data_IF_581046591696
#
_entry.id   IF_581046591696
#
_cell.length_a   1.000
_cell.length_b   1.000
_cell.length_c   1.000
_cell.angle_alpha   90.00
_cell.angle_beta   90.00
_cell.angle_gamma   90.00
#
_symmetry.space_group_name_H-M   'P 1'
#
loop_
_entity.id
_entity.type
_entity.pdbx_description
1 polymer ?
#
# COMPACT_ATOMS: atom_id res chain seq x y z
N UNK A 1 -4.09 18.57 6.91
CA UNK A 1 -2.93 18.11 5.49
C UNK A 1 -3.52 16.45 5.66
N UNK A 2 -4.20 16.25 4.07
CA UNK A 2 -4.37 14.86 4.31
C UNK A 2 -3.43 14.34 3.73
N UNK A 3 -3.09 13.33 4.52
CA UNK A 3 -1.65 12.08 4.60
C UNK A 3 -1.82 11.53 3.06
N UNK A 4 -1.07 12.31 1.94
CA UNK A 4 -0.99 11.38 0.60
C UNK A 4 0.38 10.62 0.78
N UNK A 5 -0.82 9.07 0.95
CA UNK A 5 0.49 8.10 0.40
C UNK A 5 0.95 7.89 -1.04
N UNK A 6 2.16 7.44 -0.94
CA UNK A 6 2.59 7.71 -2.28
C UNK A 6 3.05 6.00 -2.58
N UNK A 7 3.51 6.26 -3.98
CA UNK A 7 4.32 4.54 -4.01
C UNK A 7 5.80 4.36 -3.68
N UNK A 8 6.31 5.54 -3.32
CA UNK A 8 7.30 4.84 -2.32
C UNK A 8 7.54 5.14 -0.89
N UNK A 9 6.15 5.10 -0.14
CA UNK A 9 6.24 4.76 1.24
C UNK A 9 6.28 3.74 1.87
N UNK A 10 7.00 3.71 2.46
CA UNK A 10 7.06 2.49 3.45
C UNK A 10 5.58 1.54 3.42
N UNK A 11 5.79 0.46 3.42
CA UNK A 11 4.53 -0.40 3.06
C UNK A 11 3.95 -1.00 4.50
N UNK A 12 4.81 -0.91 5.75
CA UNK A 12 4.62 -1.53 6.87
C UNK A 12 4.26 0.15 7.50
N UNK A 13 4.62 0.87 7.70
CA UNK A 13 4.37 2.04 8.01
C UNK A 13 3.03 2.75 7.53
N UNK A 14 2.47 2.55 6.62
CA UNK A 14 1.67 2.74 5.68
C UNK A 14 -0.04 1.94 6.47
N UNK A 15 0.43 0.38 6.02
CA UNK A 15 -0.49 -0.40 6.98
C UNK A 15 -0.81 -0.16 8.50
N UNK A 16 0.35 0.10 9.31
CA UNK A 16 0.69 -0.08 10.74
C UNK A 16 -0.57 1.31 10.76
N UNK A 17 -0.54 2.45 10.25
CA UNK A 17 -1.18 3.54 10.23
C UNK A 17 -2.63 3.73 9.94
N UNK A 18 -2.59 2.90 8.66
CA UNK A 18 -4.27 2.86 8.18
C UNK A 18 -4.11 1.64 7.85
N UNK A 19 -4.61 0.76 8.49
CA UNK A 19 -5.39 -1.05 8.41
C UNK A 19 -6.07 -1.14 7.49
N UNK A 20 -7.04 -0.37 7.32
CA UNK A 20 -7.35 -0.73 5.63
C UNK A 20 -6.45 -0.64 4.81
N UNK A 21 -5.39 0.06 4.81
CA UNK A 21 -4.36 -0.13 3.36
C UNK A 21 -4.30 -1.80 3.15
N UNK A 22 -4.30 -2.33 4.92
CA UNK A 22 -3.77 -3.95 4.56
C UNK A 22 -4.86 -4.71 3.59
N UNK A 23 -6.32 -3.99 3.83
CA UNK A 23 -6.72 -4.80 3.15
C UNK A 23 -7.20 -4.45 1.49
N UNK A 24 -6.86 -3.26 1.26
CA UNK A 24 -6.38 -3.32 -0.40
C UNK A 24 -5.20 -3.70 -1.07
N UNK A 25 -4.55 -4.01 0.30
CA UNK A 25 -3.14 -4.43 -0.78
C UNK A 25 -3.17 -5.94 -0.55
N UNK A 26 -4.28 -6.75 0.11
CA UNK A 26 -4.31 -7.80 0.19
C UNK A 26 -5.54 -8.03 -0.94
N UNK A 27 -6.40 -7.34 -1.68
CA UNK A 27 -7.12 -7.38 -2.46
C UNK A 27 -6.19 -7.35 -4.08
N UNK A 28 -5.23 -6.73 -3.88
CA UNK A 28 -4.17 -6.57 -5.34
C UNK A 28 -3.41 -7.92 -5.09
N UNK A 29 -2.92 -8.80 -4.33
CA UNK A 29 -2.77 -10.04 -3.84
C UNK A 29 -1.19 -9.72 -3.09
N UNK A 30 -1.26 -8.78 -2.62
CA UNK A 30 0.05 -8.36 -1.34
C UNK A 30 0.05 -9.16 -0.45
N UNK A 31 -0.08 -10.14 0.06
CA UNK A 31 -0.15 -11.18 1.40
C UNK A 31 0.38 -10.94 2.17
N UNK A 32 2.24 -10.77 1.75
CA UNK A 32 2.70 -10.74 2.29
C UNK A 32 3.01 -9.18 3.30
N UNK A 33 2.21 -8.25 3.29
CA UNK A 33 1.82 -7.19 4.01
C UNK A 33 2.17 -6.89 5.55
N UNK A 34 1.98 -8.42 6.11
CA UNK A 34 1.69 -8.96 7.40
C UNK A 34 3.23 -9.19 7.84
N UNK A 35 4.04 -9.51 6.89
CA UNK A 35 6.03 -10.36 7.06
C UNK A 35 6.38 -9.26 7.60
N UNK A 36 7.70 -9.61 8.26
CA UNK A 36 8.97 -8.91 8.37
C UNK A 36 9.96 -8.55 7.23
N UNK A 37 9.41 -9.38 6.62
CA UNK A 37 10.46 -9.15 5.21
C UNK A 37 10.00 -7.72 4.29
N UNK A 38 8.31 -7.35 4.96
CA UNK A 38 8.12 -6.49 4.10
C UNK A 38 8.19 -4.40 4.53
N UNK A 39 8.95 -4.83 5.94
CA UNK A 39 9.26 -3.59 6.63
C UNK A 39 10.29 -2.40 6.38
N UNK A 40 10.79 -2.79 5.57
CA UNK A 40 11.96 -2.30 4.36
C UNK A 40 11.39 -1.81 3.26
N UNK A 41 10.40 -2.92 2.53
CA UNK A 41 9.79 -2.64 1.28
C UNK A 41 8.82 -1.31 1.27
N UNK A 42 9.03 -0.29 -0.01
CA UNK A 42 7.49 0.26 -0.58
C UNK A 42 6.87 -0.12 -0.88
N UNK A 43 5.56 0.69 -1.60
CA UNK A 43 4.18 -0.58 -1.90
C UNK A 43 5.08 -0.57 -3.34
N UNK A 44 5.69 0.38 -4.04
CA UNK A 44 6.04 0.33 -5.10
C UNK A 44 7.23 -1.20 -5.79
N UNK A 45 7.89 -1.03 -4.90
CA UNK A 45 9.13 -2.37 -4.44
C UNK A 45 8.58 -3.85 -4.53
N UNK A 46 7.52 -3.36 -3.23
CA UNK A 46 6.57 -5.22 -2.71
C UNK A 46 6.14 -5.12 -3.50
N UNK A 47 5.13 -4.33 -4.76
CA UNK A 47 4.83 -4.73 -5.88
C UNK A 47 5.32 -4.82 -7.16
N UNK A 48 6.44 -4.68 -7.20
CA UNK A 48 7.33 -4.85 -8.24
C UNK A 48 7.65 -6.36 -7.97
N UNK A 49 8.16 -6.73 -7.15
CA UNK A 49 8.34 -8.08 -6.79
C UNK A 49 7.04 -9.49 -7.38
N UNK A 50 6.25 -8.54 -7.49
CA UNK A 50 4.78 -9.61 -7.77
C UNK A 50 4.04 -9.19 -8.84
N UNK A 51 5.14 -8.53 -10.17
CA UNK A 51 5.02 -8.31 -11.16
C UNK A 51 3.90 -7.59 -11.38
N UNK A 52 3.25 -6.65 -10.43
CA UNK A 52 2.38 -5.84 -11.04
C UNK A 52 3.30 -4.57 -11.65
N UNK A 53 2.15 -3.97 -12.66
CA UNK A 53 2.51 -2.85 -13.81
C UNK A 53 2.74 -1.63 -12.58
N UNK A 54 3.66 -0.44 -13.20
CA UNK A 54 2.96 1.05 -12.86
C UNK A 54 1.70 1.20 -12.56
N UNK A 55 0.91 1.21 -13.60
CA UNK A 55 -1.05 1.46 -13.57
C UNK A 55 -1.09 1.02 -12.44
N UNK A 56 -1.09 -0.54 -12.16
CA UNK A 56 -1.63 -1.38 -11.11
C UNK A 56 -1.38 -0.65 -10.07
N UNK A 57 0.30 -0.18 -9.30
CA UNK A 57 0.89 0.20 -8.25
C UNK A 57 0.32 1.65 -8.22
N UNK A 58 -0.17 2.43 -9.16
CA UNK A 58 -0.86 4.07 -9.05
C UNK A 58 -2.21 3.81 -8.69
N UNK A 59 -3.46 2.73 -9.25
CA UNK A 59 -4.52 2.48 -8.54
C UNK A 59 -4.50 1.91 -7.30
N UNK A 60 -3.36 1.22 -6.65
CA UNK A 60 -3.42 0.96 -5.31
C UNK A 60 -3.32 1.99 -4.52
N UNK A 61 -1.96 3.01 -4.84
CA UNK A 61 -1.84 3.71 -3.99
C UNK A 61 -3.03 5.15 -3.76
N UNK A 62 -4.14 4.78 -5.14
CA UNK A 62 -4.91 6.05 -5.22
C UNK A 62 -6.16 5.45 -4.54
N UNK A 63 -6.68 4.01 -4.39
CA UNK A 63 -7.68 3.42 -3.52
C UNK A 63 -7.27 3.40 -1.90
N UNK A 64 -5.81 3.83 -1.51
CA UNK A 64 -5.30 4.21 -0.60
C UNK A 64 -5.61 5.36 0.29
N UNK A 65 -5.71 6.47 -0.44
CA UNK A 65 -5.98 7.80 -0.26
C UNK A 65 -7.35 7.42 -0.25
N UNK A 66 -8.09 7.73 -1.22
CA UNK A 66 -9.44 7.58 -1.12
C UNK A 66 -10.02 6.63 -0.08
N UNK A 67 -9.89 5.31 0.74
CA UNK A 67 -10.09 4.85 1.41
C UNK A 67 -9.68 5.94 2.60
N UNK A 68 -8.61 6.32 2.66
CA UNK A 68 -8.31 7.14 4.08
C UNK A 68 -9.04 8.35 4.52
N UNK A 69 -9.22 9.24 3.30
CA UNK A 69 -9.82 10.26 2.89
C UNK A 69 -11.79 9.71 3.68
N UNK A 70 -12.07 8.79 3.04
CA UNK A 70 -13.59 8.61 3.20
C UNK A 70 -14.14 8.21 4.63
N UNK A 71 -12.74 7.73 5.47
CA UNK A 71 -12.42 7.11 6.59
C UNK A 71 -12.86 8.20 8.00
N UNK A 72 -12.11 9.70 7.35
CA UNK A 72 -12.19 10.52 8.40
C UNK A 72 -13.11 11.53 8.48
#
# INVERSE_FOLDING_TARGET
MNPRIRKDSNLAEVVFKYPLAAEILLDYGLHCVGCFANSFDTIEMGAKVHGMSDQEINEIVDRINEAIEFKE
#
